data_IF_133172143569
#
_entry.id   IF_133172143569
#
_cell.length_a   1.000
_cell.length_b   1.000
_cell.length_c   1.000
_cell.angle_alpha   90.00
_cell.angle_beta   90.00
_cell.angle_gamma   90.00
#
_symmetry.space_group_name_H-M   'P 1'
#
loop_
_entity.id
_entity.type
_entity.pdbx_description
1 polymer ?
#
# COMPACT_ATOMS: atom_id res chain seq x y z
N UNK A 1 6.33 4.71 17.71
CA UNK A 1 6.34 4.24 15.80
C UNK A 1 6.29 5.36 15.18
N UNK A 2 6.85 5.53 14.27
CA UNK A 2 6.66 6.75 13.07
C UNK A 2 5.38 6.15 12.38
N UNK A 3 4.16 7.77 12.67
CA UNK A 3 2.85 7.25 12.59
C UNK A 3 2.28 7.61 10.82
N UNK A 4 3.42 8.81 10.09
CA UNK A 4 2.85 8.91 9.18
C UNK A 4 4.36 9.51 8.55
N UNK A 5 4.47 10.04 6.87
CA UNK A 5 5.57 10.20 6.55
C UNK A 5 4.87 11.45 5.80
N UNK A 6 5.26 12.80 5.42
CA UNK A 6 4.80 13.61 4.88
C UNK A 6 5.67 14.39 4.37
N UNK A 7 5.80 14.57 3.02
CA UNK A 7 6.57 14.95 2.26
C UNK A 7 6.58 15.93 0.72
N UNK A 8 5.42 17.18 1.04
CA UNK A 8 5.82 18.06 0.52
C UNK A 8 6.44 18.36 -0.51
N UNK A 9 5.90 18.72 -1.87
CA UNK A 9 6.41 19.16 -2.73
C UNK A 9 7.10 20.63 -2.86
N UNK A 10 8.43 20.56 -2.84
CA UNK A 10 9.52 22.28 -3.88
C UNK A 10 8.40 23.16 -4.10
N UNK A 11 8.42 24.02 -3.92
CA UNK A 11 7.96 25.40 -4.62
C UNK A 11 8.94 25.93 -5.67
N UNK A 12 8.03 24.97 -6.96
CA UNK A 12 8.76 25.06 -8.33
C UNK A 12 7.70 26.23 -9.08
N UNK A 13 8.63 27.48 -9.62
CA UNK A 13 7.94 28.40 -9.86
C UNK A 13 7.71 27.31 -11.64
N UNK A 14 6.67 28.00 -12.26
CA UNK A 14 6.03 27.33 -13.33
C UNK A 14 4.95 25.65 -13.23
N UNK A 15 4.97 25.16 -11.86
CA UNK A 15 4.08 24.60 -11.95
C UNK A 15 2.37 24.92 -12.10
N UNK A 16 1.65 23.77 -12.56
CA UNK A 16 0.20 24.52 -12.81
C UNK A 16 -0.96 23.85 -12.43
N UNK A 17 -0.35 22.50 -11.87
CA UNK A 17 -1.14 21.20 -11.15
C UNK A 17 -0.38 20.92 -9.31
N UNK A 18 -1.14 20.78 -8.38
CA UNK A 18 -1.00 19.95 -7.59
C UNK A 18 -1.27 18.85 -7.21
N UNK A 19 -0.49 17.95 -7.39
CA UNK A 19 -1.46 16.35 -6.84
C UNK A 19 -1.00 15.52 -5.97
N UNK A 20 -1.76 14.69 -5.35
CA UNK A 20 -1.12 13.90 -4.14
C UNK A 20 -1.07 13.03 -4.44
N UNK A 21 0.42 11.61 -4.02
CA UNK A 21 0.73 10.68 -4.26
C UNK A 21 -0.20 9.76 -2.71
N UNK A 22 -0.72 9.64 -2.14
CA UNK A 22 -1.32 8.73 -1.28
C UNK A 22 -0.74 6.96 -0.53
N UNK A 23 0.24 7.00 0.00
CA UNK A 23 0.86 5.87 -0.20
C UNK A 23 0.13 4.88 1.65
N UNK A 24 -0.52 3.58 0.82
CA UNK A 24 -0.97 2.60 1.97
C UNK A 24 0.14 1.65 1.96
N UNK A 25 0.63 1.34 2.99
CA UNK A 25 1.33 0.05 3.19
C UNK A 25 0.84 -1.71 3.04
N UNK A 26 1.60 -2.10 2.82
CA UNK A 26 1.44 -3.56 2.86
C UNK A 26 1.47 -3.61 4.30
N UNK A 27 1.03 -5.32 4.89
CA UNK A 27 1.12 -6.26 6.02
C UNK A 27 2.68 -6.20 6.09
N UNK A 28 3.40 -5.79 7.90
CA UNK A 28 2.27 -5.04 8.98
C UNK A 28 2.49 -3.93 8.67
N UNK A 29 1.80 -3.00 8.57
CA UNK A 29 0.99 -1.88 8.47
C UNK A 29 1.60 -0.84 8.45
N UNK A 30 2.89 -0.94 8.68
CA UNK A 30 3.50 -0.09 9.91
C UNK A 30 4.46 0.94 8.49
N UNK A 31 4.36 2.25 8.18
CA UNK A 31 4.81 3.09 7.16
C UNK A 31 6.40 3.78 7.65
N UNK A 32 6.81 3.07 8.47
CA UNK A 32 8.52 3.36 9.05
C UNK A 32 8.98 2.58 7.88
N UNK A 33 8.52 1.09 7.00
CA UNK A 33 9.11 0.28 6.50
C UNK A 33 9.70 1.41 4.86
N UNK A 34 8.93 1.77 4.86
CA UNK A 34 9.24 2.41 3.21
C UNK A 34 9.84 4.18 3.30
N UNK A 35 10.48 4.70 4.64
CA UNK A 35 10.89 5.81 4.57
C UNK A 35 12.05 6.13 3.69
N UNK A 36 13.18 4.97 3.09
CA UNK A 36 13.91 4.60 2.37
C UNK A 36 13.31 4.89 0.79
N UNK A 37 12.64 3.83 0.56
CA UNK A 37 11.84 4.31 -0.49
C UNK A 37 11.02 5.28 -0.74
N UNK A 38 10.09 6.19 -0.05
CA UNK A 38 9.52 7.54 -0.16
C UNK A 38 9.88 8.67 -0.11
N UNK A 39 11.61 8.37 0.75
CA UNK A 39 12.91 9.24 0.30
C UNK A 39 13.39 9.55 -1.16
N UNK A 40 13.66 7.96 -1.24
CA UNK A 40 13.85 7.81 -2.89
C UNK A 40 13.23 8.38 -3.80
N UNK A 41 11.84 8.31 -3.40
CA UNK A 41 10.91 8.88 -4.75
C UNK A 41 10.91 10.68 -4.35
N UNK A 42 11.12 10.92 -3.19
CA UNK A 42 11.13 12.52 -3.26
C UNK A 42 12.10 13.05 -3.76
N UNK A 43 13.32 12.57 -3.80
CA UNK A 43 14.44 13.00 -4.44
C UNK A 43 14.58 12.98 -5.71
N UNK A 44 13.55 11.92 -6.77
CA UNK A 44 13.75 12.12 -8.09
C UNK A 44 12.51 12.62 -8.19
N UNK A 45 11.53 13.03 -7.78
CA UNK A 45 10.41 13.81 -7.99
C UNK A 45 10.83 15.57 -7.73
N UNK A 46 12.37 15.53 -7.25
CA UNK A 46 12.54 16.94 -6.93
C UNK A 46 13.65 17.20 -7.97
N UNK A 47 14.16 16.09 -8.57
CA UNK A 47 14.97 16.44 -9.51
C UNK A 47 14.52 16.81 -10.80
N UNK A 48 13.39 16.21 -11.01
CA UNK A 48 12.70 15.91 -12.32
C UNK A 48 11.73 17.62 -12.92
N UNK A 49 11.99 17.99 -14.04
CA UNK A 49 11.06 18.93 -14.30
C UNK A 49 9.49 18.36 -14.28
N UNK A 50 8.68 18.67 -13.58
CA UNK A 50 7.46 18.21 -13.64
C UNK A 50 5.95 19.62 -14.14
N UNK A 51 5.39 19.46 -14.33
CA UNK A 51 4.13 20.45 -14.68
C UNK A 51 3.38 20.59 -13.45
N UNK A 52 3.40 19.15 -12.39
CA UNK A 52 2.58 18.79 -11.14
C UNK A 52 3.49 18.98 -10.05
N UNK A 53 3.28 19.83 -8.96
CA UNK A 53 4.17 19.70 -7.83
C UNK A 53 3.26 18.51 -7.08
N UNK A 54 3.90 17.36 -7.22
CA UNK A 54 3.79 16.15 -6.44
C UNK A 54 3.96 16.45 -4.65
N UNK A 55 2.86 16.54 -3.92
CA UNK A 55 2.97 16.02 -2.63
C UNK A 55 3.42 14.50 -2.70
N UNK A 56 3.98 14.01 -1.31
CA UNK A 56 3.71 12.57 -0.77
C UNK A 56 3.11 12.50 0.52
N UNK A 57 2.27 11.28 0.83
CA UNK A 57 1.80 11.30 2.21
C UNK A 57 1.82 10.07 2.42
N UNK A 58 1.97 9.48 3.49
CA UNK A 58 1.69 7.92 3.84
C UNK A 58 1.68 7.96 5.21
N UNK A 59 0.73 6.56 5.78
CA UNK A 59 0.58 6.39 7.22
C UNK A 59 0.68 5.03 7.54
N UNK A 60 0.50 4.97 8.52
CA UNK A 60 0.09 3.46 9.40
C UNK A 60 -1.25 3.19 8.66
N UNK A 61 -1.38 1.60 8.58
CA UNK A 61 -2.74 1.16 8.69
C UNK A 61 -3.32 1.22 10.36
N UNK A 62 -4.65 1.83 10.55
CA UNK A 62 -5.47 1.35 11.51
C UNK A 62 -4.64 0.23 12.37
N UNK A 63 -4.69 0.58 13.96
CA UNK A 63 -4.28 -0.22 14.80
C UNK A 63 -2.84 -1.19 14.68
N UNK A 64 -2.24 -0.49 13.70
CA UNK A 64 -0.54 -1.08 13.92
C UNK A 64 0.20 -0.29 15.13
N UNK A 65 -0.03 0.77 15.68
CA UNK A 65 0.92 1.49 16.55
C UNK A 65 -0.08 1.77 17.66
N UNK A 66 0.45 1.81 18.78
CA UNK A 66 -0.58 1.41 20.09
C UNK A 66 -0.81 2.87 20.53
N UNK A 67 -0.21 4.24 20.20
CA UNK A 67 -0.58 5.82 20.28
C UNK A 67 -1.89 6.25 19.40
N UNK A 68 -2.44 5.22 18.90
CA UNK A 68 -3.44 5.59 17.42
C UNK A 68 -4.45 4.82 18.36
N UNK A 69 -4.25 4.36 19.40
CA UNK A 69 -5.80 3.48 19.63
C UNK A 69 -6.12 2.93 20.67
N UNK A 70 -6.67 2.52 21.60
CA UNK A 70 -7.28 2.08 23.14
C UNK A 70 -6.60 0.66 22.71
N UNK A 71 -6.24 -0.22 23.85
CA UNK A 71 -5.86 -1.69 23.73
C UNK A 71 -7.22 -2.35 22.98
N UNK A 72 -6.70 -3.56 22.31
CA UNK A 72 -7.74 -4.20 21.75
C UNK A 72 -8.24 -5.46 22.93
N UNK A 73 -9.54 -5.62 22.48
CA UNK A 73 -10.13 -6.30 23.98
C UNK A 73 -11.79 -7.07 23.22
N UNK A 74 -12.14 -7.85 23.49
CA UNK A 74 -13.89 -8.10 22.91
C UNK A 74 -14.43 -7.59 22.80
N UNK A 75 -14.17 -5.88 23.30
CA UNK A 75 -14.89 -4.58 22.54
C UNK A 75 -14.81 -4.03 21.96
N UNK A 76 -13.22 -4.52 21.58
CA UNK A 76 -12.43 -3.31 20.72
C UNK A 76 -11.67 -4.32 19.82
N UNK A 77 -12.17 -4.85 18.69
CA UNK A 77 -11.35 -5.98 18.31
C UNK A 77 -10.63 -5.09 17.29
N UNK A 78 -9.44 -5.71 17.20
CA UNK A 78 -8.26 -5.45 15.74
C UNK A 78 -8.91 -4.92 14.08
N UNK A 79 -8.53 -4.02 13.55
CA UNK A 79 -8.93 -3.59 12.45
C UNK A 79 -8.90 -4.82 11.43
N UNK A 80 -10.32 -5.48 10.36
CA UNK A 80 -10.20 -5.80 9.58
C UNK A 80 -9.96 -5.38 8.41
N UNK A 81 -9.98 -5.35 7.03
CA UNK A 81 -9.36 -5.43 5.63
C UNK A 81 -10.59 -4.18 5.52
N UNK A 82 -11.62 -4.34 5.83
CA UNK A 82 -13.05 -3.54 5.55
C UNK A 82 -12.54 -2.31 6.18
N UNK A 83 -12.62 -2.18 7.84
CA UNK A 83 -12.14 -1.07 8.52
C UNK A 83 -10.71 -0.26 7.49
N UNK A 84 -10.03 -1.10 7.89
CA UNK A 84 -8.42 -0.18 7.02
C UNK A 84 -9.26 0.69 5.74
N UNK A 85 -9.92 -0.16 4.62
CA UNK A 85 -10.83 0.90 4.15
C UNK A 85 -10.94 1.64 3.93
N UNK A 86 -12.17 2.09 4.61
CA UNK A 86 -13.18 2.94 5.00
C UNK A 86 -11.79 4.01 6.13
N UNK A 87 -11.04 3.65 7.22
CA UNK A 87 -10.32 4.45 7.43
C UNK A 87 -9.19 5.15 6.32
N UNK A 88 -8.92 4.54 5.62
CA UNK A 88 -7.72 5.12 4.71
C UNK A 88 -8.74 6.21 3.35
N UNK A 89 -10.13 5.73 3.67
CA UNK A 89 -10.64 6.35 2.39
C UNK A 89 -11.45 8.16 3.36
N UNK A 90 -11.39 7.52 4.46
CA UNK A 90 -12.06 8.81 5.43
C UNK A 90 -10.41 9.60 5.08
N UNK A 91 -9.74 9.12 5.30
CA UNK A 91 -7.83 9.64 5.64
C UNK A 91 -7.93 10.60 4.58
N UNK A 92 -7.83 10.03 3.34
CA UNK A 92 -7.08 10.78 2.08
C UNK A 92 -8.57 11.46 1.49
N UNK A 93 -9.74 11.32 1.82
CA UNK A 93 -10.34 11.89 1.62
C UNK A 93 -10.43 13.38 2.23
N UNK A 94 -9.79 13.65 3.41
CA UNK A 94 -9.46 14.39 4.62
C UNK A 94 -8.49 15.78 3.92
N UNK A 95 -7.06 14.91 2.91
CA UNK A 95 -6.67 15.84 2.85
C UNK A 95 -6.80 16.87 2.13
N UNK A 96 -6.26 18.04 1.76
CA UNK A 96 -6.24 19.12 1.40
C UNK A 96 -4.43 19.48 0.93
N UNK A 97 -4.46 20.49 0.20
CA UNK A 97 -3.29 21.76 -0.11
C UNK A 97 -3.38 22.64 1.26
N UNK A 98 -2.41 22.77 1.90
CA UNK A 98 -2.51 23.89 2.74
C UNK A 98 -2.10 25.18 2.14
N UNK A 99 -2.79 26.10 2.57
CA UNK A 99 -2.03 27.44 2.63
C UNK A 99 -2.16 28.67 3.25
N UNK A 100 -1.39 29.28 3.06
CA UNK A 100 -0.64 30.47 4.00
C UNK A 100 -1.75 31.52 4.04
N UNK A 101 -2.39 31.92 2.94
CA UNK A 101 -3.75 32.93 2.97
C UNK A 101 -4.86 32.82 2.30
N UNK A 102 -5.82 31.78 2.68
CA UNK A 102 -7.22 31.17 2.27
C UNK A 102 -7.57 29.81 2.83
N UNK A 103 -8.61 29.46 2.47
CA UNK A 103 -9.03 28.07 2.85
C UNK A 103 -8.32 26.97 2.01
N UNK A 104 -8.33 25.77 2.59
CA UNK A 104 -7.60 24.73 2.16
C UNK A 104 -8.46 24.60 0.70
N UNK A 105 -6.99 24.13 -0.09
CA UNK A 105 -7.56 23.60 -1.93
C UNK A 105 -7.50 22.01 -2.01
N UNK A 106 -8.82 21.47 -2.65
CA UNK A 106 -8.49 19.75 -2.84
C UNK A 106 -7.26 20.23 -3.80
N UNK A 107 -6.77 19.11 -3.99
CA UNK A 107 -5.79 18.61 -4.91
C UNK A 107 -6.44 18.21 -6.12
N UNK A 108 -5.60 18.80 -7.12
CA UNK A 108 -6.05 18.48 -8.79
C UNK A 108 -6.53 17.57 -9.03
N UNK A 109 -5.68 16.41 -8.50
CA UNK A 109 -6.11 15.09 -8.70
C UNK A 109 -5.15 14.34 -7.44
N UNK A 110 -5.64 13.27 -6.97
CA UNK A 110 -4.80 11.79 -6.12
C UNK A 110 -4.24 10.84 -7.14
N UNK A 111 -3.07 10.28 -6.60
CA UNK A 111 -2.31 8.91 -7.06
C UNK A 111 -2.58 8.30 -5.69
N UNK A 112 -3.37 7.01 -5.54
CA UNK A 112 -3.37 5.94 -4.63
C UNK A 112 -2.31 5.27 -4.99
N UNK A 113 -1.36 4.83 -3.95
CA UNK A 113 -0.13 3.90 -4.05
C UNK A 113 -0.27 2.93 -3.45
N UNK A 114 -0.51 1.67 -2.99
CA UNK A 114 -0.47 0.85 -2.73
C UNK A 114 0.48 -0.57 -2.77
N UNK A 115 0.62 -0.86 -1.77
CA UNK A 115 2.09 -1.92 -1.76
C UNK A 115 1.62 -3.33 -0.79
N UNK A 116 1.07 -4.30 -1.78
CA UNK A 116 0.45 -5.81 -1.14
C UNK A 116 -1.05 -5.45 -0.74
N UNK A 117 -1.10 -6.10 0.44
CA UNK A 117 -2.70 -5.40 0.91
C UNK A 117 -2.93 -4.04 0.39
N UNK A 118 -2.12 -3.22 0.78
CA UNK A 118 -2.06 -1.99 0.53
C UNK A 118 -2.69 -1.69 -0.92
N UNK A 119 -2.40 -2.26 -1.61
CA UNK A 119 -3.18 -2.03 -3.32
C UNK A 119 -4.39 -2.47 -3.74
N UNK A 120 -4.73 -3.94 -2.91
CA UNK A 120 -6.06 -4.27 -2.60
C UNK A 120 -6.81 -3.47 -1.74
N UNK A 121 -6.31 -2.32 -0.79
CA UNK A 121 -6.99 -1.23 -0.45
C UNK A 121 -7.44 -0.26 -1.14
N UNK A 122 -6.21 0.65 -2.04
CA UNK A 122 -6.65 1.44 -3.28
C UNK A 122 -7.68 1.03 -4.00
N UNK A 123 -7.63 -0.65 -4.40
CA UNK A 123 -8.45 -0.59 -5.62
C UNK A 123 -9.86 -0.58 -4.79
N UNK A 124 -10.10 -0.67 -3.90
CA UNK A 124 -11.37 -0.97 -3.27
C UNK A 124 -11.98 0.41 -3.02
N UNK A 125 -10.60 1.42 -2.52
CA UNK A 125 -11.19 3.05 -2.95
C UNK A 125 -12.07 3.61 -3.72
N UNK A 126 -10.82 2.76 -4.93
CA UNK A 126 -11.09 3.36 -6.18
C UNK A 126 -13.30 3.05 -6.62
N UNK A 127 -13.32 1.85 -5.92
CA UNK A 127 -14.46 0.99 -6.31
C UNK A 127 -15.52 1.69 -5.47
N UNK A 128 -15.29 2.13 -4.21
CA UNK A 128 -16.41 2.50 -3.23
C UNK A 128 -17.11 3.97 -3.65
N UNK A 129 -15.45 4.91 -4.16
CA UNK A 129 -15.97 6.56 -4.65
C UNK A 129 -16.35 6.24 -6.07
N UNK A 130 -16.24 5.76 -6.84
CA UNK A 130 -16.50 5.51 -8.34
C UNK A 130 -18.28 5.18 -7.63
N UNK A 131 -18.66 4.09 -6.75
CA UNK A 131 -20.67 3.86 -7.22
C UNK A 131 -21.15 5.01 -5.81
N UNK A 132 -19.99 5.80 -4.94
CA UNK A 132 -20.74 6.98 -4.05
C UNK A 132 -19.71 8.14 -4.43
N UNK A 133 -19.22 9.01 -5.45
CA UNK A 133 -18.62 9.84 -5.34
C UNK A 133 -19.52 11.31 -4.20
N UNK A 134 -20.36 11.21 -3.96
CA UNK A 134 -20.86 12.54 -2.93
C UNK A 134 -20.66 12.19 -1.78
N UNK A 135 -19.82 11.14 -1.15
CA UNK A 135 -18.97 10.82 -0.08
C UNK A 135 -18.15 11.88 -0.15
N UNK A 136 -17.16 12.35 -0.94
CA UNK A 136 -16.01 13.05 -1.12
C UNK A 136 -15.91 13.96 -2.17
N UNK A 137 -16.73 14.68 -3.19
CA UNK A 137 -17.11 15.11 -4.51
C UNK A 137 -16.02 16.13 -4.53
N UNK A 138 -15.09 16.63 -3.67
CA UNK A 138 -13.52 16.96 -3.88
C UNK A 138 -12.56 16.08 -4.14
N UNK A 139 -12.62 14.88 -3.54
CA UNK A 139 -11.52 13.79 -3.88
C UNK A 139 -11.54 13.23 -5.86
N UNK A 140 -10.41 13.90 -6.37
CA UNK A 140 -10.70 13.39 -7.64
C UNK A 140 -9.34 11.83 -7.48
N UNK A 141 -9.79 11.46 -7.61
CA UNK A 141 -8.70 9.86 -7.82
C UNK A 141 -8.90 9.65 -9.14
N UNK A 142 -7.56 9.55 -10.10
CA UNK A 142 -7.35 9.46 -11.18
C UNK A 142 -6.25 8.40 -11.25
N UNK A 143 -5.29 8.01 -10.86
CA UNK A 143 -4.00 7.09 -11.10
C UNK A 143 -4.00 6.27 -9.85
N UNK A 144 -3.59 4.79 -9.78
CA UNK A 144 -3.49 4.19 -8.88
C UNK A 144 -2.25 3.33 -9.24
N UNK A 145 -1.11 2.87 -8.08
CA UNK A 145 0.18 2.18 -8.51
C UNK A 145 0.18 1.39 -7.43
N UNK A 146 -0.48 0.17 -8.24
CA UNK A 146 -0.03 -1.10 -7.38
C UNK A 146 0.94 -1.91 -7.46
N UNK A 147 1.64 -1.92 -6.18
CA UNK A 147 2.78 -2.63 -6.17
C UNK A 147 2.97 -3.66 -5.46
N UNK A 148 3.21 -4.83 -6.09
CA UNK A 148 3.29 -6.49 -5.68
C UNK A 148 2.17 -6.39 -5.00
N UNK A 149 0.80 -6.59 -5.83
CA UNK A 149 -0.47 -6.62 -5.79
C UNK A 149 -0.97 -7.79 -5.53
N UNK A 150 -1.64 -7.87 -3.94
CA UNK A 150 -2.61 -9.01 -3.45
C UNK A 150 -3.81 -9.24 -3.92
N UNK A 151 -4.12 -8.88 -5.44
CA UNK A 151 -5.43 -8.57 -6.15
C UNK A 151 -6.02 -9.52 -6.20
N UNK A 152 -5.74 -11.22 -6.08
CA UNK A 152 -6.32 -12.19 -6.45
C UNK A 152 -5.69 -13.28 -5.53
N UNK A 153 -6.67 -14.27 -5.20
CA UNK A 153 -6.30 -15.19 -4.20
C UNK A 153 -4.82 -15.96 -3.75
N UNK A 154 -5.04 -14.69 -2.37
CA UNK A 154 -3.89 -15.47 -1.31
C UNK A 154 -3.89 -16.75 -1.13
N UNK A 155 -5.09 -17.53 -0.73
CA UNK A 155 -5.03 -18.40 -0.14
C UNK A 155 -4.49 -19.67 -0.97
N UNK A 156 -4.29 -19.85 -2.33
CA UNK A 156 -3.51 -20.48 -3.14
C UNK A 156 -1.98 -20.51 -3.27
N UNK A 157 -1.68 -19.48 -2.74
CA UNK A 157 -0.15 -18.81 -2.78
C UNK A 157 0.65 -20.03 -1.46
N UNK A 158 1.64 -20.04 -1.83
CA UNK A 158 2.56 -20.59 -0.49
C UNK A 158 2.61 -20.31 0.62
N UNK A 159 2.68 -18.85 0.77
CA UNK A 159 2.23 -18.23 2.07
C UNK A 159 0.76 -18.34 2.40
N UNK A 160 0.04 -18.28 1.89
CA UNK A 160 -1.37 -18.39 1.76
C UNK A 160 -2.03 -19.80 2.77
N UNK A 161 -1.33 -21.02 1.89
CA UNK A 161 -1.77 -22.30 1.93
C UNK A 161 -0.52 -22.67 3.37
N UNK A 162 0.53 -22.24 3.68
CA UNK A 162 0.98 -22.17 5.44
C UNK A 162 0.60 -21.63 6.04
N UNK A 163 -0.30 -20.31 5.95
CA UNK A 163 -0.73 -19.66 7.15
C UNK A 163 -2.24 -20.76 7.49
N UNK A 164 -3.14 -21.33 6.00
CA UNK A 164 -3.52 -21.95 6.41
C UNK A 164 -3.87 -22.94 7.34
N UNK A 165 -2.56 -23.85 7.11
CA UNK A 165 -1.85 -24.82 7.45
C UNK A 165 -1.75 -24.59 9.33
N UNK A 166 -1.25 -23.28 9.68
CA UNK A 166 -0.66 -22.86 10.79
C UNK A 166 -2.32 -22.54 11.52
N UNK A 167 -3.13 -22.03 11.31
CA UNK A 167 -4.67 -21.91 11.37
C UNK A 167 -5.40 -23.02 11.83
N UNK A 168 -4.87 -24.40 11.04
CA UNK A 168 -5.82 -25.65 11.22
C UNK A 168 -5.65 -26.18 12.50
N UNK A 169 -4.54 -25.66 13.16
CA UNK A 169 -3.93 -25.73 14.93
C UNK A 169 -4.76 -25.42 15.97
N UNK A 170 -5.48 -26.47 16.48
CA UNK A 170 -7.05 -25.80 17.07
C UNK A 170 -6.87 -25.74 18.82
N UNK A 171 -5.05 -25.29 19.07
CA UNK A 171 -5.01 -25.01 20.60
C UNK A 171 -3.86 -23.47 20.12
N UNK A 172 -3.15 -23.21 18.91
CA UNK A 172 -2.65 -22.14 19.01
C UNK A 172 -3.07 -21.12 19.05
N UNK A 173 -4.19 -20.74 18.67
CA UNK A 173 -4.73 -19.26 18.36
C UNK A 173 -4.88 -18.58 19.91
N UNK A 174 -5.76 -19.15 20.61
CA UNK A 174 -5.46 -18.50 21.98
C UNK A 174 -4.64 -17.93 22.60
N UNK A 175 -3.68 -18.73 23.19
CA UNK A 175 -2.22 -18.65 23.29
C UNK A 175 -0.98 -18.44 22.96
N UNK A 176 -0.63 -18.64 21.46
CA UNK A 176 0.39 -17.48 20.64
C UNK A 176 1.07 -16.72 21.06
N UNK A 177 -0.02 -15.63 20.83
CA UNK A 177 0.46 -14.17 20.61
C UNK A 177 0.82 -14.34 22.54
N UNK A 178 0.42 -14.37 23.22
CA UNK A 178 0.34 -14.67 24.51
C UNK A 178 1.61 -15.31 24.68
N UNK A 179 2.25 -16.20 23.85
CA UNK A 179 3.93 -16.88 24.07
C UNK A 179 4.70 -16.26 23.48
N UNK A 180 4.20 -15.85 22.42
CA UNK A 180 5.08 -15.42 21.36
C UNK A 180 5.67 -13.79 22.53
N UNK A 181 4.77 -13.18 22.71
CA UNK A 181 4.92 -11.61 23.61
C UNK A 181 5.84 -12.25 24.58
N UNK A 182 5.69 -13.21 25.08
CA UNK A 182 6.52 -13.69 26.67
C UNK A 182 7.82 -14.16 25.99
N UNK A 183 8.32 -14.57 24.75
CA UNK A 183 9.35 -15.05 24.41
C UNK A 183 10.24 -13.52 24.23
N UNK A 184 9.23 -12.47 22.90
CA UNK A 184 10.16 -11.78 22.73
C UNK A 184 10.35 -10.72 24.03
N UNK A 185 9.66 -10.93 25.31
CA UNK A 185 10.17 -9.96 26.45
C UNK A 185 11.12 -10.44 26.83
N UNK A 186 12.10 -11.53 26.59
CA UNK A 186 13.26 -11.58 27.13
C UNK A 186 14.46 -11.16 26.62
N UNK A 187 13.89 -10.88 25.59
CA UNK A 187 15.03 -9.91 24.33
C UNK A 187 15.15 -8.56 24.38
N UNK A 188 15.79 -7.58 25.32
CA UNK A 188 15.94 -6.11 24.58
C UNK A 188 15.62 -6.01 23.18
N UNK A 189 15.51 -4.75 22.95
CA UNK A 189 14.33 -4.42 21.09
C UNK A 189 16.32 -4.14 20.63
N UNK A 190 17.55 -3.87 21.26
CA UNK A 190 18.47 -3.27 20.53
C UNK A 190 19.27 -4.69 20.26
N UNK A 191 18.63 -5.52 21.06
CA UNK A 191 19.26 -7.17 20.52
C UNK A 191 18.42 -7.72 19.60
N UNK A 192 17.00 -7.49 18.96
CA UNK A 192 16.03 -8.16 18.14
C UNK A 192 16.48 -6.85 16.90
N UNK A 193 16.98 -5.82 17.26
CA UNK A 193 16.78 -5.04 16.05
C UNK A 193 18.56 -5.31 15.29
N UNK A 194 19.15 -5.78 15.92
CA UNK A 194 20.59 -6.72 15.75
C UNK A 194 20.65 -7.73 14.81
N UNK A 195 19.50 -8.35 15.22
CA UNK A 195 19.49 -10.11 14.86
C UNK A 195 19.06 -9.76 13.79
N UNK A 196 17.69 -8.98 13.54
CA UNK A 196 16.76 -8.23 12.49
C UNK A 196 18.03 -8.05 11.25
N UNK A 197 18.51 -6.88 11.45
CA UNK A 197 19.77 -6.41 10.61
C UNK A 197 20.78 -7.36 10.50
N UNK A 198 21.62 -8.15 10.80
CA UNK A 198 22.68 -8.78 10.78
C UNK A 198 22.20 -10.52 9.94
N UNK A 199 21.25 -10.98 10.71
CA UNK A 199 21.03 -12.00 10.08
C UNK A 199 19.86 -12.34 8.75
N UNK A 200 19.15 -11.09 9.27
CA UNK A 200 17.70 -11.21 8.05
C UNK A 200 18.15 -10.17 7.11
N UNK A 201 19.52 -9.25 7.20
CA UNK A 201 19.90 -8.67 6.40
C UNK A 201 18.72 -7.25 5.71
N UNK A 202 18.31 -6.97 6.49
CA UNK A 202 17.18 -5.69 6.30
C UNK A 202 18.11 -4.87 6.38
N UNK A 203 17.55 -3.55 5.98
CA UNK A 203 17.97 -2.00 6.45
C UNK A 203 18.14 -1.76 7.89
N UNK A 204 19.29 -0.99 8.59
CA UNK A 204 19.29 -0.37 10.11
C UNK A 204 17.55 0.08 10.03
N UNK A 205 16.93 1.04 9.51
CA UNK A 205 15.70 1.36 9.59
C UNK A 205 14.59 0.22 9.87
N UNK A 206 14.38 -0.82 8.73
CA UNK A 206 13.78 -1.60 8.35
C UNK A 206 14.00 -2.65 9.53
N UNK A 207 15.01 -2.84 10.02
CA UNK A 207 15.37 -3.60 11.40
C UNK A 207 15.06 -2.75 12.76
N UNK A 208 14.95 -1.68 12.76
CA UNK A 208 14.39 -0.76 13.99
C UNK A 208 12.86 -1.06 13.91
N UNK A 209 12.16 -0.80 12.89
CA UNK A 209 11.13 -0.63 13.04
C UNK A 209 10.28 -1.81 13.07
N UNK A 210 10.66 -2.95 12.48
CA UNK A 210 10.29 -4.48 12.52
C UNK A 210 10.62 -4.74 14.36
N UNK A 211 11.86 -4.62 15.00
CA UNK A 211 12.16 -4.33 16.35
C UNK A 211 11.39 -3.75 17.49
N UNK A 212 11.04 -2.73 17.14
CA UNK A 212 9.87 -2.15 17.65
C UNK A 212 8.12 -2.61 17.73
N UNK A 213 7.85 -2.62 16.45
CA UNK A 213 6.84 -3.23 15.77
C UNK A 213 6.59 -5.01 16.78
N UNK A 214 7.82 -5.65 16.44
CA UNK A 214 8.20 -7.52 17.60
C UNK A 214 7.46 -6.87 19.27
N UNK A 215 7.98 -5.42 19.34
CA UNK A 215 7.69 -5.40 20.98
C UNK A 215 6.12 -4.45 21.26
N UNK A 216 5.85 -3.76 20.35
CA UNK A 216 4.54 -3.56 20.36
C UNK A 216 3.16 -4.21 21.12
N UNK A 217 2.30 -3.60 21.70
CA UNK A 217 1.32 -4.37 22.59
C UNK A 217 0.35 -4.44 21.96
N UNK A 218 0.31 -4.05 20.82
CA UNK A 218 -1.11 -4.64 19.38
C UNK A 218 -0.45 -4.84 17.95
N UNK A 219 0.23 -4.73 18.05
CA UNK A 219 1.20 -4.53 16.42
C UNK A 219 1.19 -6.06 15.99
N UNK A 220 1.62 -7.04 16.48
CA UNK A 220 1.64 -8.33 15.94
C UNK A 220 0.32 -8.66 16.01
N UNK A 221 -0.72 -9.21 17.23
CA UNK A 221 -2.27 -9.34 16.91
C UNK A 221 -2.77 -8.43 16.01
N UNK A 222 -2.93 -7.51 15.45
CA UNK A 222 -3.27 -6.50 14.29
C UNK A 222 -2.69 -7.13 12.95
N UNK A 223 -1.46 -7.30 13.05
CA UNK A 223 -1.05 -7.81 11.87
C UNK A 223 -1.68 -9.48 11.14
N UNK A 224 -1.67 -10.13 12.45
CA UNK A 224 -2.34 -11.61 12.34
C UNK A 224 -3.71 -11.68 12.38
N UNK A 225 -4.51 -10.64 12.68
CA UNK A 225 -5.71 -10.56 12.22
C UNK A 225 -6.08 -10.23 11.22
N UNK A 226 -5.49 -9.03 10.84
CA UNK A 226 -5.39 -8.60 9.27
C UNK A 226 -5.27 -9.39 8.03
N UNK A 227 -3.84 -10.46 8.48
CA UNK A 227 -3.63 -11.71 7.67
C UNK A 227 -5.22 -13.10 7.40
N UNK A 228 -5.21 -12.57 8.98
CA UNK A 228 -6.64 -13.88 8.94
C UNK A 228 -8.30 -13.56 7.63
N UNK A 229 -8.05 -11.78 7.94
CA UNK A 229 -9.20 -11.31 7.33
C UNK A 229 -9.05 -11.30 5.54
N UNK A 230 -7.54 -10.66 5.56
CA UNK A 230 -6.93 -10.68 3.85
C UNK A 230 -7.02 -12.10 2.94
N UNK A 231 -6.77 -13.22 3.88
CA UNK A 231 -7.24 -14.54 3.50
C UNK A 231 -8.70 -14.55 2.89
N UNK A 232 -9.61 -14.34 4.20
CA UNK A 232 -10.82 -14.90 4.47
C UNK A 232 -11.90 -13.67 3.26
N UNK A 233 -11.07 -12.98 3.07
CA UNK A 233 -12.12 -11.13 1.72
C UNK A 233 -11.44 -11.68 0.37
N UNK A 234 -9.97 -12.14 0.44
CA UNK A 234 -9.48 -12.30 -1.12
C UNK A 234 -9.24 -13.78 -1.50
N UNK A 235 -10.35 -14.04 -2.43
CA UNK A 235 -10.94 -14.88 -2.59
C UNK A 235 -11.40 -14.95 -4.21
N UNK A 236 -12.09 -14.19 -4.95
CA UNK A 236 -12.01 -14.02 -6.37
C UNK A 236 -11.70 -12.68 -6.53
N UNK A 237 -11.91 -12.22 -8.32
CA UNK A 237 -11.64 -10.74 -8.36
C UNK A 237 -13.37 -9.91 -8.39
N UNK A 238 -13.55 -9.73 -7.10
CA UNK A 238 -14.94 -8.99 -6.64
C UNK A 238 -15.34 -7.54 -7.62
N UNK A 239 -14.23 -7.27 -8.53
CA UNK A 239 -14.43 -5.91 -8.74
C UNK A 239 -14.62 -5.82 -10.32
N UNK A 240 -15.96 -5.20 -10.71
CA UNK A 240 -16.52 -5.39 -11.95
C UNK A 240 -15.70 -4.95 -13.13
N UNK A 241 -15.40 -5.70 -14.36
CA UNK A 241 -14.66 -4.99 -15.14
C UNK A 241 -14.57 -3.84 -16.02
N UNK A 242 -15.59 -3.06 -15.60
CA UNK A 242 -16.19 -1.39 -15.65
C UNK A 242 -14.93 -0.76 -14.65
N UNK A 243 -14.32 -0.82 -13.29
CA UNK A 243 -12.93 -0.24 -12.90
C UNK A 243 -11.88 -0.46 -13.60
N UNK A 244 -11.61 -1.41 -14.58
CA UNK A 244 -10.38 -1.66 -15.10
C UNK A 244 -10.50 -1.26 -16.94
N UNK A 245 -12.23 -1.52 -16.91
CA UNK A 245 -12.16 -1.38 -18.46
C UNK A 245 -13.30 0.07 -18.72
N UNK A 246 -13.52 0.32 -20.09
CA UNK A 246 -14.00 1.53 -20.16
C UNK A 246 -15.20 1.76 -20.44
N UNK A 247 -15.74 2.07 -19.42
CA UNK A 247 -17.52 1.81 -19.50
C UNK A 247 -17.80 2.97 -20.18
N UNK A 248 -18.11 3.16 -21.18
CA UNK A 248 -18.05 4.23 -22.39
C UNK A 248 -19.25 5.52 -22.08
N UNK A 249 -20.04 5.08 -21.00
CA UNK A 249 -21.02 5.75 -20.37
C UNK A 249 -20.73 6.53 -18.90
N UNK A 250 -19.73 6.92 -18.26
CA UNK A 250 -19.51 7.58 -17.20
C UNK A 250 -18.26 9.03 -17.92
N UNK A 251 -18.93 10.22 -17.25
CA UNK A 251 -18.96 11.22 -17.92
C UNK A 251 -17.39 11.91 -17.12
N UNK A 252 -17.13 10.71 -15.92
CA UNK A 252 -16.13 10.97 -15.52
C UNK A 252 -14.59 10.24 -16.14
N UNK A 253 -13.50 10.66 -16.49
CA UNK A 253 -12.86 9.88 -16.87
C UNK A 253 -12.09 8.68 -15.93
N UNK A 254 -12.47 7.30 -16.09
CA UNK A 254 -11.99 5.99 -15.92
C UNK A 254 -10.67 6.58 -15.94
N UNK A 255 -10.08 5.83 -13.80
CA UNK A 255 -8.92 5.86 -13.44
C UNK A 255 -8.02 4.87 -14.17
N UNK A 256 -6.73 5.50 -14.44
CA UNK A 256 -5.75 4.67 -14.99
C UNK A 256 -5.00 3.53 -13.86
N UNK A 257 -4.35 2.48 -14.12
CA UNK A 257 -3.71 1.64 -13.04
C UNK A 257 -2.30 0.95 -13.55
N UNK A 258 -1.69 1.09 -12.99
CA UNK A 258 -0.27 0.63 -13.20
C UNK A 258 0.01 -0.35 -12.08
N UNK A 259 0.19 -2.00 -12.16
CA UNK A 259 0.15 -3.24 -11.65
C UNK A 259 2.09 -2.83 -11.91
N UNK A 260 2.59 -3.16 -10.75
CA UNK A 260 4.02 -4.17 -10.82
C UNK A 260 4.35 -5.31 -9.82
N UNK A 261 4.62 -6.58 -10.85
CA UNK A 261 4.14 -7.83 -9.71
C UNK A 261 5.52 -7.87 -9.85
N UNK A 262 5.78 -9.00 -8.82
CA UNK A 262 7.20 -9.68 -8.79
C UNK A 262 7.07 -10.81 -9.54
N UNK A 263 8.41 -11.38 -10.11
CA UNK A 263 8.98 -12.45 -11.01
C UNK A 263 8.19 -13.91 -10.16
N UNK A 264 8.72 -13.80 -8.88
CA UNK A 264 8.77 -15.02 -8.20
C UNK A 264 7.91 -14.61 -6.64
N UNK A 265 6.87 -13.86 -6.60
CA UNK A 265 6.33 -13.62 -5.60
C UNK A 265 5.63 -14.72 -4.66
N UNK A 266 6.43 -15.17 -3.57
CA UNK A 266 5.56 -16.04 -2.39
C UNK A 266 3.99 -16.15 -2.05
N UNK A 267 3.81 -14.77 -1.71
CA UNK A 267 2.63 -14.63 -1.38
C UNK A 267 1.37 -13.83 -2.64
N UNK A 268 1.66 -14.09 -3.87
CA UNK A 268 0.80 -14.25 -4.90
C UNK A 268 0.83 -15.61 -5.82
N UNK A 269 -0.33 -15.95 -5.78
CA UNK A 269 -0.02 -17.28 -6.86
C UNK A 269 0.22 -16.91 -8.17
N UNK A 270 1.21 -17.35 -8.73
CA UNK A 270 1.90 -17.37 -10.12
C UNK A 270 1.11 -17.66 -11.09
N UNK A 271 0.06 -18.91 -11.22
CA UNK A 271 -0.99 -19.19 -11.85
C UNK A 271 -1.75 -17.86 -12.00
N UNK A 272 -2.31 -17.38 -11.01
CA UNK A 272 -3.63 -16.25 -10.51
C UNK A 272 -2.85 -15.26 -10.62
N UNK A 273 -1.95 -14.65 -11.25
CA UNK A 273 -1.43 -13.00 -11.38
C UNK A 273 -1.16 -13.52 -12.95
N UNK A 274 -0.75 -14.68 -13.46
CA UNK A 274 -0.89 -14.95 -14.84
C UNK A 274 -2.26 -15.03 -15.40
N UNK A 275 -3.35 -15.91 -14.32
CA UNK A 275 -4.29 -15.43 -15.36
C UNK A 275 -4.71 -13.95 -15.39
N UNK A 276 -4.97 -13.41 -14.35
CA UNK A 276 -5.06 -12.53 -14.19
C UNK A 276 -4.83 -11.13 -15.61
N UNK A 277 -3.26 -11.19 -15.68
CA UNK A 277 -2.51 -10.69 -16.68
C UNK A 277 -3.21 -10.98 -18.12
N UNK A 278 -3.28 -12.35 -18.23
CA UNK A 278 -3.71 -12.82 -19.77
C UNK A 278 -5.06 -12.12 -19.44
N UNK A 279 -5.78 -12.71 -18.85
CA UNK A 279 -7.52 -11.98 -18.99
C UNK A 279 -7.93 -10.79 -19.73
N UNK A 280 -6.39 -9.72 -18.48
CA UNK A 280 -6.31 -8.09 -19.13
C UNK A 280 -5.97 -8.05 -20.88
N UNK A 281 -4.93 -9.10 -21.14
CA UNK A 281 -4.64 -9.26 -22.37
C UNK A 281 -5.41 -9.14 -23.59
N UNK A 282 -6.69 -10.42 -22.98
CA UNK A 282 -7.48 -11.18 -23.71
C UNK A 282 -8.52 -9.88 -24.30
N UNK A 283 -9.03 -9.04 -23.18
CA UNK A 283 -9.90 -7.82 -23.10
C UNK A 283 -9.63 -6.95 -24.43
N UNK A 284 -8.56 -7.14 -24.57
CA UNK A 284 -7.94 -6.13 -25.61
C UNK A 284 -7.17 -5.15 -25.11
N UNK A 285 -6.29 -4.20 -25.26
CA UNK A 285 -5.48 -3.17 -25.19
C UNK A 285 -6.26 -2.06 -25.50
N UNK A 286 -7.78 -2.23 -25.77
CA UNK A 286 -8.56 -0.88 -26.13
C UNK A 286 -9.06 -0.08 -25.27
N UNK A 287 -8.13 0.52 -24.19
CA UNK A 287 -8.32 0.96 -22.93
C UNK A 287 -7.37 1.89 -23.11
N UNK A 288 -5.95 1.30 -23.19
CA UNK A 288 -4.97 2.31 -22.57
C UNK A 288 -4.14 2.65 -21.35
N UNK A 289 -5.25 1.70 -20.25
CA UNK A 289 -5.55 2.42 -18.73
C UNK A 289 -5.30 1.63 -17.58
N UNK A 290 -4.62 0.22 -18.34
CA UNK A 290 -4.05 -0.65 -17.28
C UNK A 290 -2.64 -1.14 -17.68
N UNK A 291 -1.35 -0.61 -17.06
CA UNK A 291 0.08 -0.92 -17.53
C UNK A 291 0.03 -1.69 -16.73
N UNK A 292 0.54 -3.14 -17.15
CA UNK A 292 0.55 -4.41 -16.47
C UNK A 292 2.50 -4.70 -16.26
N UNK A 293 3.35 -4.49 -15.52
CA UNK A 293 4.68 -4.80 -15.72
C UNK A 293 5.10 -5.99 -14.31
N UNK A 294 6.00 -7.14 -14.81
CA UNK A 294 5.96 -7.98 -14.40
C UNK A 294 7.83 -7.22 -14.39
N UNK A 295 8.31 -8.02 -13.01
CA UNK A 295 9.80 -7.60 -12.47
C UNK A 295 10.71 -8.96 -13.24
N UNK A 296 11.94 -7.77 -13.87
CA UNK A 296 12.81 -8.71 -14.23
C UNK A 296 14.36 -9.17 -13.95
N UNK A 297 13.90 -8.22 -12.09
CA UNK A 297 15.19 -8.66 -11.45
C UNK A 297 14.86 -8.79 -10.13
N UNK A 298 14.34 -10.48 -10.15
CA UNK A 298 13.78 -10.83 -8.92
C UNK A 298 14.01 -10.08 -7.40
N UNK A 299 13.11 -9.54 -7.58
CA UNK A 299 13.08 -8.42 -6.18
C UNK A 299 12.15 -8.48 -5.38
N UNK A 300 12.07 -9.12 -4.43
CA UNK A 300 11.42 -9.46 -3.44
C UNK A 300 10.11 -8.64 -2.62
N UNK A 301 8.72 -9.34 -2.98
CA UNK A 301 8.01 -8.32 -2.14
C UNK A 301 8.01 -7.65 -1.40
N UNK A 302 8.69 -7.83 0.08
CA UNK A 302 9.40 -7.29 1.26
C UNK A 302 10.38 -6.12 0.32
N UNK A 303 10.15 -5.09 -0.61
CA UNK A 303 11.36 -4.91 -1.35
C UNK A 303 11.65 -3.52 -0.29
N UNK A 304 10.61 -3.26 0.66
CA UNK A 304 10.86 -2.05 1.73
C UNK A 304 11.90 -2.99 2.55
N UNK A 305 12.10 -3.99 2.62
CA UNK A 305 13.41 -4.09 3.58
C UNK A 305 15.06 -3.87 3.42
N UNK A 306 15.16 -3.11 2.04
CA UNK A 306 16.27 -3.14 1.68
C UNK A 306 16.78 -1.72 0.87
N UNK A 307 17.71 -0.89 1.52
CA UNK A 307 17.96 0.45 0.68
C UNK A 307 17.94 0.33 -0.75
N UNK A 308 18.67 -0.56 -1.61
CA UNK A 308 18.46 -0.99 -2.98
C UNK A 308 17.50 -1.41 -3.85
N UNK A 309 16.52 -1.82 -3.21
CA UNK A 309 15.53 -2.69 -3.74
C UNK A 309 14.07 -1.63 -3.66
N UNK A 310 14.50 -0.68 -2.49
CA UNK A 310 13.11 0.38 -2.15
C UNK A 310 13.82 1.61 -3.42
N UNK A 311 15.39 2.04 -3.70
CA UNK A 311 15.03 2.37 -4.62
C UNK A 311 14.89 2.24 -6.33
N UNK A 312 15.58 0.96 -6.15
CA UNK A 312 14.89 0.47 -7.71
C UNK A 312 13.47 0.31 -7.88
N UNK A 313 12.28 -0.04 -6.85
CA UNK A 313 11.07 0.93 -6.87
C UNK A 313 11.02 2.11 -7.07
N UNK A 314 11.28 2.90 -6.14
CA UNK A 314 11.06 4.17 -6.57
C UNK A 314 11.38 5.09 -7.66
N UNK A 315 12.35 4.39 -8.53
CA UNK A 315 12.47 4.81 -10.03
C UNK A 315 11.67 4.39 -10.98
N UNK A 316 10.92 3.23 -10.41
CA UNK A 316 10.11 2.35 -11.54
C UNK A 316 8.57 3.54 -11.14
N UNK A 317 8.38 3.74 -10.16
CA UNK A 317 7.53 4.64 -9.77
C UNK A 317 7.34 5.71 -9.85
N UNK A 318 8.44 6.39 -10.09
CA UNK A 318 8.96 7.90 -10.89
C UNK A 318 8.74 8.00 -12.71
N UNK A 319 9.20 6.84 -13.13
CA UNK A 319 9.30 6.47 -14.33
C UNK A 319 7.17 6.77 -14.81
N UNK A 320 6.38 5.94 -13.64
CA UNK A 320 5.25 6.48 -14.07
C UNK A 320 4.77 7.62 -14.04
N UNK A 321 5.23 8.21 -12.67
CA UNK A 321 4.61 10.08 -13.03
C UNK A 321 5.40 10.10 -14.24
N UNK A 322 6.19 10.34 -14.91
CA UNK A 322 6.94 10.70 -16.14
C UNK A 322 5.87 10.79 -17.07
N UNK A 323 5.46 9.19 -17.12
CA UNK A 323 4.73 9.11 -17.85
C UNK A 323 2.97 10.09 -17.67
N UNK A 324 2.34 10.20 -16.80
CA UNK A 324 1.20 10.77 -16.42
C UNK A 324 1.66 12.16 -17.05
N UNK A 325 2.43 12.98 -16.56
CA UNK A 325 2.40 14.33 -16.85
C UNK A 325 3.38 14.45 -18.67
N UNK A 326 3.36 13.28 -18.99
CA UNK A 326 4.10 13.48 -20.91
C UNK A 326 2.13 13.19 -20.82
N UNK A 327 1.36 12.79 -20.81
CA UNK A 327 0.09 12.44 -21.00
C UNK A 327 -0.81 12.89 -20.91
N UNK A 328 -0.86 13.55 -19.76
CA UNK A 328 -1.82 14.28 -19.62
C UNK A 328 -1.55 15.96 -18.93
N UNK A 329 -0.34 16.37 -19.72
CA UNK A 329 0.32 17.59 -19.71
C UNK A 329 0.51 18.34 -21.13
N UNK A 330 -0.29 17.50 -21.58
CA UNK A 330 -0.68 17.72 -23.61
C UNK A 330 -1.62 18.35 -23.66
#
# INVERSE_FOLDING_TARGET
MLSSIWKPSEKIRGTHRHALIYFICGNPGLIGFYVDFLDALRNLLNTSESPTAYDIYGRNLLGFSDEEHEPFSQGNPPWDVHGQVDGMYQDVASRFITTQEGPNKPYDFVILMGHSIGAYICVEIFHRHTQDPSKAPHLNLRHGFLLFPTIASLALSQSGTRMNYLRSLPTMETHFITYAKALLSIFPQATLQWVIENIMSFSANAASVTAEWLKSRDGVLQALHMGKSELDTIFEDTWEDELWEVSAAAETQAPRFFLFYGREDHWVANHVRDEFIERRRRAGEKGGRTSITVDEGNIQHAFCTKEHTSWSIARRVHGWVEEIDRVDGM
#
